data_IF_368276261901
#
_entry.id   IF_368276261901
#
_cell.length_a   1.000
_cell.length_b   1.000
_cell.length_c   1.000
_cell.angle_alpha   90.00
_cell.angle_beta   90.00
_cell.angle_gamma   90.00
#
_symmetry.space_group_name_H-M   'P 1'
#
loop_
_entity.id
_entity.type
_entity.pdbx_description
1 polymer ?
#
# COMPACT_ATOMS: atom_id res chain seq x y z
N UNK A 1 0.17 -15.04 10.09
CA UNK A 1 1.38 -15.19 9.75
C UNK A 1 1.91 -14.19 8.77
N UNK A 2 3.29 -13.40 8.63
CA UNK A 2 3.86 -12.75 7.56
C UNK A 2 4.01 -11.21 8.42
N UNK A 3 4.93 -10.49 7.80
CA UNK A 3 5.12 -9.43 7.97
C UNK A 3 4.02 -8.21 7.02
N UNK A 4 3.59 -8.87 6.32
CA UNK A 4 2.48 -7.46 5.46
C UNK A 4 1.05 -7.57 5.77
N UNK A 5 0.61 -6.76 5.24
CA UNK A 5 -1.28 -6.74 5.17
C UNK A 5 -1.52 -6.14 3.85
N UNK A 6 -2.10 -6.88 2.92
CA UNK A 6 -2.26 -6.38 1.70
C UNK A 6 -3.61 -6.00 1.77
N UNK A 7 -3.91 -5.05 0.92
CA UNK A 7 -5.63 -4.00 0.63
C UNK A 7 -5.48 -3.55 -0.28
N UNK A 8 -6.40 -3.28 -0.60
CA UNK A 8 -7.22 -2.19 -2.28
C UNK A 8 -6.21 -0.85 -1.82
N UNK A 9 -7.10 0.20 -0.65
CA UNK A 9 -6.89 1.31 -0.47
C UNK A 9 -6.37 1.72 0.61
N UNK A 10 -6.59 0.81 1.71
CA UNK A 10 -5.82 1.28 3.18
C UNK A 10 -6.71 0.62 4.25
N UNK A 11 -6.39 1.06 5.52
CA UNK A 11 -7.39 0.83 6.51
C UNK A 11 -6.93 1.98 7.69
N UNK A 12 -8.19 1.73 8.49
CA UNK A 12 -8.88 2.88 9.26
C UNK A 12 -7.36 3.25 10.40
N UNK A 13 -6.81 4.34 10.58
CA UNK A 13 -5.91 4.18 11.55
C UNK A 13 -6.51 3.90 13.20
N UNK A 14 -5.74 3.27 13.98
CA UNK A 14 -5.66 2.57 15.51
C UNK A 14 -7.00 2.52 15.69
N UNK A 15 -7.70 1.69 14.65
CA UNK A 15 -8.33 0.01 14.30
C UNK A 15 -7.65 -1.32 14.25
N UNK A 16 -7.73 -2.33 14.84
CA UNK A 16 -7.27 -3.37 14.39
C UNK A 16 -7.31 -4.47 13.62
N UNK A 17 -6.51 -4.99 12.69
CA UNK A 17 -6.15 -5.20 11.07
C UNK A 17 -7.35 -6.28 10.93
N UNK A 18 -7.96 -6.72 11.52
CA UNK A 18 -8.82 -7.65 12.14
C UNK A 18 -10.33 -7.22 12.38
N UNK A 19 -10.14 -6.23 12.48
CA UNK A 19 -11.49 -5.31 12.60
C UNK A 19 -11.93 -4.23 11.82
N UNK A 20 -11.23 -4.10 10.45
CA UNK A 20 -10.88 -2.95 9.21
C UNK A 20 -12.57 -3.35 9.00
N UNK A 21 -13.22 -2.04 8.43
CA UNK A 21 -14.27 -2.50 7.45
C UNK A 21 -14.00 -2.90 6.06
N UNK A 22 -14.80 -3.35 4.79
CA UNK A 22 -14.44 -3.72 3.84
C UNK A 22 -14.37 -2.31 3.23
N UNK A 23 -15.48 -1.67 3.64
CA UNK A 23 -15.49 0.26 3.25
C UNK A 23 -14.84 1.25 3.14
N UNK A 24 -14.03 1.19 4.08
CA UNK A 24 -12.23 1.40 4.53
C UNK A 24 -11.61 0.83 3.66
N UNK A 25 -11.22 -0.21 3.38
CA UNK A 25 -10.38 -1.33 2.85
C UNK A 25 -10.30 -1.25 1.59
N UNK A 26 -11.59 -0.83 1.01
CA UNK A 26 -11.90 -0.72 -0.60
C UNK A 26 -11.68 1.12 -0.91
N UNK A 27 -11.71 1.70 -0.03
CA UNK A 27 -12.22 3.57 -0.24
C UNK A 27 -11.61 4.47 0.62
N UNK A 28 -10.75 4.27 1.63
CA UNK A 28 -9.74 5.33 2.43
C UNK A 28 -8.81 5.94 1.77
N UNK A 29 -9.36 6.94 2.03
CA UNK A 29 -7.96 7.96 1.34
C UNK A 29 -7.24 8.54 2.78
N UNK A 30 -7.38 10.10 2.20
CA UNK A 30 -6.83 11.11 3.43
C UNK A 30 -6.25 10.71 4.94
N UNK A 31 -7.47 9.81 5.48
CA UNK A 31 -7.08 9.79 6.97
C UNK A 31 -6.08 8.35 6.83
N UNK A 32 -5.69 7.66 5.83
CA UNK A 32 -5.08 6.40 5.85
C UNK A 32 -3.20 7.07 5.47
N UNK A 33 -3.63 7.99 4.13
CA UNK A 33 -2.80 8.61 3.65
C UNK A 33 -2.20 9.35 4.40
N UNK A 34 -2.48 10.50 5.53
CA UNK A 34 -1.96 11.50 6.09
C UNK A 34 -1.56 10.68 7.51
N UNK A 35 -1.73 9.56 7.82
CA UNK A 35 -1.78 8.32 9.38
C UNK A 35 0.35 8.44 9.54
N UNK A 36 0.32 8.21 10.27
CA UNK A 36 1.99 8.04 10.82
C UNK A 36 1.25 6.35 11.43
N UNK A 37 0.12 6.29 11.91
CA UNK A 37 0.12 4.77 12.65
C UNK A 37 0.91 3.89 12.46
N UNK A 38 1.44 2.65 13.45
CA UNK A 38 2.08 2.16 12.96
C UNK A 38 1.36 0.47 13.21
N UNK A 39 1.27 -0.37 12.05
CA UNK A 39 0.66 -1.81 12.89
C UNK A 39 2.02 -2.81 12.45
N UNK A 40 1.67 -3.71 13.38
CA UNK A 40 2.55 -5.01 13.90
C UNK A 40 3.40 -5.13 12.14
N UNK A 41 2.32 -4.98 10.85
CA UNK A 41 2.36 -5.37 9.38
C UNK A 41 2.60 -3.99 8.71
N UNK A 42 3.70 -3.94 8.29
CA UNK A 42 3.62 -3.44 7.15
C UNK A 42 2.34 -3.26 5.89
N UNK A 43 1.69 -2.27 5.51
CA UNK A 43 0.81 -1.87 4.88
C UNK A 43 0.95 -1.92 3.74
N UNK A 44 0.21 -2.87 2.28
CA UNK A 44 0.50 -2.87 1.26
C UNK A 44 -0.30 -2.25 0.03
N UNK A 45 -0.42 -1.27 -0.43
CA UNK A 45 -1.69 -0.54 -0.63
C UNK A 45 -1.66 -0.41 -2.07
N UNK A 46 -2.79 0.00 -2.99
CA UNK A 46 -3.11 1.11 -4.50
C UNK A 46 -3.96 2.07 -3.52
N UNK A 47 -4.97 2.01 -4.86
CA UNK A 47 -6.20 3.10 -5.27
C UNK A 47 -6.33 4.68 -5.16
N UNK A 48 -4.84 4.94 -4.91
CA UNK A 48 -4.08 5.85 -4.52
C UNK A 48 -3.09 6.56 -5.20
N UNK A 49 -3.12 6.99 -6.61
CA UNK A 49 -1.72 6.95 -7.61
C UNK A 49 -1.37 7.85 -7.13
N UNK A 50 0.26 7.73 -7.29
CA UNK A 50 1.29 8.61 -6.95
C UNK A 50 2.42 8.35 -8.58
N UNK A 51 3.36 9.26 -8.61
CA UNK A 51 3.89 9.11 -9.41
C UNK A 51 4.94 8.28 -9.70
N UNK A 52 5.78 7.95 -8.45
CA UNK A 52 6.21 6.67 -7.88
C UNK A 52 5.92 5.54 -6.81
N UNK A 53 6.53 4.61 -6.55
CA UNK A 53 6.01 4.06 -5.33
C UNK A 53 5.97 5.01 -3.45
N UNK A 54 5.43 4.69 -2.86
CA UNK A 54 5.25 5.85 -1.99
C UNK A 54 5.82 4.61 -0.81
N UNK A 55 7.15 4.85 -0.47
CA UNK A 55 7.71 3.86 1.03
C UNK A 55 7.71 4.80 1.64
N UNK A 56 6.93 4.27 2.94
CA UNK A 56 6.65 4.98 4.43
C UNK A 56 7.21 3.93 5.12
N UNK A 57 7.47 4.30 6.57
CA UNK A 57 7.62 3.38 7.51
C UNK A 57 6.52 2.53 8.39
N UNK A 58 5.33 2.95 7.85
CA UNK A 58 4.06 2.09 7.98
C UNK A 58 3.09 1.89 7.07
N UNK A 59 3.70 1.98 5.62
CA UNK A 59 3.36 1.62 4.09
C UNK A 59 3.73 1.93 3.49
N UNK A 60 3.94 0.89 2.40
CA UNK A 60 4.07 0.91 0.90
C UNK A 60 2.83 1.13 -0.23
N UNK A 61 2.90 1.96 -0.89
CA UNK A 61 1.75 2.12 -2.09
C UNK A 61 2.50 2.17 -3.21
N UNK A 62 1.47 1.16 -4.61
CA UNK A 62 2.50 0.72 -5.90
C UNK A 62 1.61 1.14 -7.02
N UNK A 63 0.37 1.49 -6.41
CA UNK A 63 -0.32 2.51 -7.53
C UNK A 63 0.01 3.60 -8.35
N UNK A 64 1.11 3.35 -9.23
CA UNK A 64 1.56 4.40 -9.78
C UNK A 64 1.03 4.54 -11.35
N UNK A 65 -0.15 4.23 -11.07
CA UNK A 65 -1.37 4.98 -12.21
C UNK A 65 -1.19 4.36 -13.67
N UNK A 66 -1.03 2.94 -13.64
CA UNK A 66 -0.91 2.12 -14.90
C UNK A 66 -1.89 2.09 -16.15
N UNK A 67 -3.57 2.50 -15.73
CA UNK A 67 -4.48 3.08 -16.46
C UNK A 67 -3.96 3.99 -17.41
N UNK A 68 -3.46 5.32 -16.63
CA UNK A 68 -3.13 6.50 -17.17
C UNK A 68 -1.58 6.53 -18.09
N UNK A 69 -0.63 5.77 -17.69
CA UNK A 69 0.80 5.73 -17.84
C UNK A 69 1.10 4.36 -18.94
N UNK A 70 0.41 3.69 -18.70
CA UNK A 70 0.69 2.49 -19.27
C UNK A 70 1.74 1.59 -18.67
N UNK A 71 2.21 2.32 -17.54
CA UNK A 71 3.41 1.81 -16.78
C UNK A 71 3.17 1.27 -15.18
N UNK A 72 2.98 -0.48 -15.25
CA UNK A 72 2.95 -1.38 -14.17
C UNK A 72 4.06 -1.32 -13.22
N UNK A 73 3.64 -1.30 -12.11
CA UNK A 73 4.72 -0.97 -10.85
C UNK A 73 4.62 -2.52 -9.98
N UNK A 74 5.44 -3.33 -10.08
CA UNK A 74 5.44 -4.62 -8.91
C UNK A 74 6.42 -4.11 -8.21
N UNK A 75 5.97 -4.67 -6.53
CA UNK A 75 6.89 -4.80 -5.26
C UNK A 75 6.95 -6.25 -5.60
N UNK A 76 8.44 -6.62 -5.60
CA UNK A 76 9.11 -8.11 -5.35
C UNK A 76 9.38 -7.89 -3.75
N UNK A 77 8.49 -9.10 -2.86
CA UNK A 77 9.09 -9.19 -1.81
C UNK A 77 9.68 -10.62 -1.63
N UNK A 78 11.19 -10.99 -1.12
CA UNK A 78 11.98 -11.94 -1.23
C UNK A 78 12.82 -11.87 0.22
N UNK A 79 12.64 -12.70 0.99
CA UNK A 79 13.04 -12.86 2.80
C UNK A 79 13.25 -11.25 2.85
N UNK A 80 14.43 -10.73 3.29
CA UNK A 80 14.66 -9.45 3.92
C UNK A 80 14.05 -7.87 2.60
N UNK A 81 14.38 -8.91 1.89
CA UNK A 81 14.49 -7.90 0.57
C UNK A 81 13.68 -7.04 -0.50
N UNK A 82 13.34 -6.13 -0.94
CA UNK A 82 12.67 -5.46 -1.51
C UNK A 82 12.97 -5.13 -2.71
N UNK A 83 12.21 -4.89 -4.07
CA UNK A 83 12.96 -4.79 -5.01
C UNK A 83 11.73 -3.89 -5.92
N UNK A 84 11.74 -2.96 -6.75
CA UNK A 84 10.86 -2.89 -7.86
C UNK A 84 10.95 -2.99 -8.99
N UNK A 85 9.77 -3.32 -9.61
CA UNK A 85 10.18 -3.50 -11.53
C UNK A 85 8.86 -2.63 -12.05
N UNK A 86 9.02 -1.43 -12.90
CA UNK A 86 8.20 -0.97 -13.58
C UNK A 86 8.25 -1.84 -15.30
N UNK A 87 7.08 -1.65 -15.69
CA UNK A 87 6.80 -1.94 -17.18
C UNK A 87 7.95 -1.00 -18.20
N UNK A 88 7.89 -0.19 -17.82
CA UNK A 88 9.25 0.82 -18.58
C UNK A 88 10.75 0.85 -18.04
N UNK A 89 11.23 -0.46 -17.71
CA UNK A 89 12.21 -1.02 -17.10
C UNK A 89 13.13 -1.45 -18.08
#
# INVERSE_FOLDING_TARGET
LGDYFFVHAGVKPKVALDRQSELDMMWIRAEFLNSKYRYEKMIIHGHSVTNEPSVLANRIGIDTGAYASGVLTCLVLEGEQRRFFATSD
#
